data_IF_070793261147
#
_entry.id   IF_070793261147
#
_cell.length_a   1.000
_cell.length_b   1.000
_cell.length_c   1.000
_cell.angle_alpha   90.00
_cell.angle_beta   90.00
_cell.angle_gamma   90.00
#
_symmetry.space_group_name_H-M   'P 1'
#
loop_
_entity.id
_entity.type
_entity.pdbx_description
1 polymer ?
#
# COMPACT_ATOMS: atom_id res chain seq x y z
N UNK A 1 13.69 -28.30 3.90
CA UNK A 1 14.23 -27.40 3.79
C UNK A 1 14.48 -26.71 2.65
N UNK A 2 14.78 -25.60 2.21
CA UNK A 2 15.44 -24.67 1.08
C UNK A 2 16.46 -25.03 0.99
N UNK A 3 17.29 -24.99 -0.09
CA UNK A 3 18.63 -25.13 -0.32
C UNK A 3 19.46 -23.79 0.51
N UNK A 4 20.88 -24.31 0.55
CA UNK A 4 21.58 -22.50 1.73
C UNK A 4 21.31 -21.64 0.70
N UNK A 5 21.52 -21.88 -0.90
CA UNK A 5 21.49 -20.90 -1.54
C UNK A 5 20.02 -20.18 -1.87
N UNK A 6 18.78 -20.98 -1.85
CA UNK A 6 17.60 -20.32 -1.47
C UNK A 6 17.14 -19.59 -0.30
N UNK A 7 17.29 -19.86 0.41
CA UNK A 7 17.89 -19.17 1.93
C UNK A 7 18.52 -17.58 1.95
N UNK A 8 19.95 -18.38 1.23
CA UNK A 8 20.52 -16.70 0.94
C UNK A 8 20.40 -15.67 0.25
N UNK A 9 19.64 -16.28 -0.83
CA UNK A 9 18.87 -15.39 -1.85
C UNK A 9 17.59 -14.64 -0.97
N UNK A 10 16.68 -15.30 -0.43
CA UNK A 10 15.81 -15.05 0.20
C UNK A 10 15.88 -14.06 1.14
N UNK A 11 16.67 -14.37 1.88
CA UNK A 11 16.78 -13.13 3.32
C UNK A 11 18.03 -12.03 2.89
N UNK A 12 18.56 -12.12 1.91
CA UNK A 12 19.50 -10.93 0.90
C UNK A 12 18.27 -9.91 0.08
N UNK A 13 17.29 -10.66 -0.46
CA UNK A 13 16.16 -10.06 -1.06
C UNK A 13 15.34 -9.29 -0.12
N UNK A 14 15.45 -9.63 1.04
CA UNK A 14 14.37 -9.51 2.17
C UNK A 14 15.00 -8.14 2.65
N UNK A 15 15.52 -8.30 2.93
CA UNK A 15 17.10 -7.22 3.65
C UNK A 15 17.36 -6.05 2.60
N UNK A 16 17.66 -6.28 1.53
CA UNK A 16 17.46 -5.81 0.63
C UNK A 16 15.69 -4.76 0.43
N UNK A 17 15.39 -5.20 0.01
CA UNK A 17 13.69 -4.75 0.33
C UNK A 17 13.36 -3.63 2.04
N UNK A 18 13.65 -4.05 2.98
CA UNK A 18 13.67 -3.35 3.89
C UNK A 18 14.37 -1.83 3.92
N UNK A 19 16.12 -2.32 3.90
CA UNK A 19 17.01 -1.17 3.13
C UNK A 19 16.04 0.02 2.15
N UNK A 20 15.74 -0.53 1.08
CA UNK A 20 15.13 0.12 0.04
C UNK A 20 13.73 1.10 0.61
N UNK A 21 13.02 0.29 1.44
CA UNK A 21 12.05 1.00 2.19
C UNK A 21 12.06 1.91 3.35
N UNK A 22 13.22 1.94 4.08
CA UNK A 22 13.95 2.89 4.80
C UNK A 22 14.50 4.04 3.73
N UNK A 23 15.54 3.90 3.04
CA UNK A 23 15.87 4.91 2.17
C UNK A 23 14.66 5.88 1.48
N UNK A 24 13.75 4.81 0.76
CA UNK A 24 12.67 5.72 0.14
C UNK A 24 11.48 6.01 1.34
N UNK A 25 11.58 5.66 2.47
CA UNK A 25 10.91 6.22 3.51
C UNK A 25 9.73 7.17 3.74
N UNK A 26 10.88 8.37 3.35
CA UNK A 26 10.99 9.90 3.13
C UNK A 26 10.55 10.28 1.89
N UNK A 27 10.02 9.88 0.76
CA UNK A 27 9.50 9.90 -0.22
C UNK A 27 8.13 10.20 0.08
N UNK A 28 7.57 11.26 -0.58
CA UNK A 28 6.22 11.41 -0.07
C UNK A 28 5.46 10.54 -1.45
N UNK A 29 4.78 9.46 -0.81
CA UNK A 29 4.27 8.38 -2.23
C UNK A 29 4.39 6.73 -0.89
N UNK A 30 3.55 5.79 -1.30
CA UNK A 30 3.33 4.35 -0.58
C UNK A 30 4.34 3.63 -0.87
N UNK A 31 5.67 3.74 -0.95
CA UNK A 31 6.70 3.07 -1.74
C UNK A 31 7.40 2.67 -0.23
N UNK A 32 7.93 3.13 0.59
CA UNK A 32 8.54 2.93 1.86
C UNK A 32 7.54 1.49 2.64
N UNK A 33 6.60 1.87 3.25
CA UNK A 33 5.72 0.87 3.91
C UNK A 33 5.91 -0.57 3.66
N UNK A 34 4.90 -0.41 2.12
CA UNK A 34 5.06 -1.63 1.23
C UNK A 34 6.28 -2.56 0.88
N UNK A 35 7.16 -1.64 0.64
CA UNK A 35 8.47 -2.18 0.89
C UNK A 35 9.12 -2.83 2.08
N UNK A 36 9.21 -2.09 2.96
CA UNK A 36 9.40 -2.79 4.12
C UNK A 36 8.57 -4.18 4.75
N UNK A 37 7.30 -3.77 4.29
CA UNK A 37 6.12 -5.03 4.89
C UNK A 37 6.63 -6.36 3.55
N UNK A 38 6.74 -5.63 2.82
CA UNK A 38 7.04 -6.74 1.33
C UNK A 38 8.57 -7.22 1.92
N UNK A 39 9.68 -6.93 2.39
CA UNK A 39 10.78 -7.48 2.63
C UNK A 39 10.91 -8.41 3.76
N UNK A 40 9.77 -8.15 5.14
CA UNK A 40 9.26 -8.87 6.00
C UNK A 40 8.54 -10.00 5.67
N UNK A 41 7.65 -9.94 4.88
CA UNK A 41 6.72 -11.30 4.46
C UNK A 41 7.81 -11.90 3.52
N UNK A 42 9.13 -12.07 3.00
CA UNK A 42 9.87 -12.33 2.71
C UNK A 42 10.84 -13.10 3.55
N UNK A 43 11.52 -12.55 4.88
CA UNK A 43 12.00 -12.73 5.73
C UNK A 43 11.12 -13.90 6.47
N UNK A 44 10.09 -13.66 6.93
CA UNK A 44 9.20 -14.47 7.84
C UNK A 44 9.55 -15.97 6.89
N UNK A 45 9.76 -16.15 5.92
CA UNK A 45 9.66 -17.53 5.20
C UNK A 45 11.06 -18.27 6.33
N UNK A 46 11.86 -17.93 6.31
CA UNK A 46 13.26 -18.46 7.40
C UNK A 46 13.41 -18.15 8.45
N UNK A 47 12.81 -17.04 8.90
CA UNK A 47 13.11 -16.49 9.89
C UNK A 47 11.43 -16.01 10.85
N UNK A 48 11.58 -16.71 11.84
CA UNK A 48 10.87 -16.90 13.28
C UNK A 48 10.09 -15.12 13.73
N UNK A 49 11.46 -14.43 13.57
CA UNK A 49 11.46 -12.98 14.25
C UNK A 49 10.90 -12.01 13.37
N UNK A 50 11.09 -12.20 12.28
CA UNK A 50 10.54 -11.23 11.03
C UNK A 50 9.36 -11.49 11.13
N UNK A 51 8.48 -12.99 10.95
CA UNK A 51 7.20 -13.56 11.22
C UNK A 51 6.26 -12.53 12.10
N UNK A 52 6.63 -12.74 13.83
CA UNK A 52 6.56 -11.86 14.77
C UNK A 52 6.56 -10.75 14.50
N UNK A 53 7.27 -9.51 13.73
CA UNK A 53 7.16 -8.47 13.91
C UNK A 53 6.04 -7.71 12.60
N UNK A 54 6.02 -8.93 11.79
CA UNK A 54 4.99 -8.53 10.39
C UNK A 54 4.02 -8.57 11.39
N UNK A 55 3.37 -9.72 12.12
CA UNK A 55 1.99 -9.51 12.74
C UNK A 55 1.92 -8.49 13.56
N UNK A 56 3.01 -8.13 14.58
CA UNK A 56 2.64 -7.01 15.28
C UNK A 56 2.66 -6.07 14.26
N UNK A 57 3.19 -5.51 13.32
CA UNK A 57 3.29 -4.59 12.46
C UNK A 57 1.14 -4.57 11.98
N UNK A 58 0.95 -5.53 11.39
CA UNK A 58 -0.18 -5.91 11.28
C UNK A 58 -1.46 -5.12 12.05
N UNK A 59 -1.32 -6.25 13.49
CA UNK A 59 -1.84 -5.41 14.42
C UNK A 59 -2.49 -4.13 15.10
N UNK A 60 -0.84 -3.71 15.15
CA UNK A 60 -0.46 -2.41 15.71
C UNK A 60 -0.53 -1.39 14.71
N UNK A 61 -0.69 -1.44 13.47
CA UNK A 61 -0.80 -0.53 12.07
C UNK A 61 -2.36 -0.69 11.70
N UNK A 62 -3.07 -1.30 11.77
CA UNK A 62 -4.60 -1.45 12.02
C UNK A 62 -5.27 -0.50 12.62
N UNK A 63 -4.95 -0.08 14.00
CA UNK A 63 -5.35 0.99 14.65
C UNK A 63 -5.32 2.38 14.27
N UNK A 64 -3.82 2.64 13.67
CA UNK A 64 -3.54 3.99 12.94
C UNK A 64 -4.30 4.16 11.87
N UNK A 65 -4.23 3.42 10.95
CA UNK A 65 -4.77 3.30 9.47
C UNK A 65 -6.39 3.82 10.06
N UNK A 66 -6.84 3.27 11.00
CA UNK A 66 -8.43 3.40 11.44
C UNK A 66 -8.34 5.32 11.52
N UNK A 67 -7.07 5.97 12.25
CA UNK A 67 -7.40 6.81 13.00
C UNK A 67 -7.09 8.05 11.31
N UNK A 68 -5.99 7.46 10.74
CA UNK A 68 -5.87 8.33 9.31
C UNK A 68 -6.91 8.54 8.30
N UNK A 69 -7.72 7.70 8.60
CA UNK A 69 -8.80 7.36 7.80
C UNK A 69 -10.17 6.68 8.14
N UNK A 70 -10.82 7.39 9.02
CA UNK A 70 -11.68 7.90 9.56
C UNK A 70 -13.19 7.14 8.85
N UNK A 71 -13.99 5.81 8.96
CA UNK A 71 -14.66 5.80 8.63
C UNK A 71 -16.62 6.40 8.22
N UNK A 72 -16.17 7.74 8.30
CA UNK A 72 -17.19 8.65 7.91
C UNK A 72 -17.76 8.71 6.54
N UNK A 73 -19.05 8.25 6.20
CA UNK A 73 -19.40 8.76 4.67
C UNK A 73 -18.38 9.72 3.94
N UNK A 74 -18.54 11.01 4.43
CA UNK A 74 -17.71 12.42 3.86
C UNK A 74 -16.73 12.14 3.57
N UNK A 75 -15.64 11.82 4.66
CA UNK A 75 -14.05 11.65 4.40
C UNK A 75 -14.30 10.69 3.30
N UNK A 76 -14.76 9.68 2.97
CA UNK A 76 -14.74 8.80 2.25
C UNK A 76 -15.18 9.04 0.94
N UNK A 77 -16.19 10.14 0.24
CA UNK A 77 -16.24 10.19 -0.48
C UNK A 77 -15.31 11.83 -1.09
N UNK A 78 -14.50 12.17 -0.39
CA UNK A 78 -13.56 13.32 -0.01
C UNK A 78 -12.24 12.26 -0.98
N UNK A 79 -12.34 11.53 -0.55
CA UNK A 79 -10.91 10.39 -0.86
C UNK A 79 -11.24 9.82 -2.56
N UNK A 80 -12.48 9.58 -2.49
CA UNK A 80 -12.77 9.35 -3.76
C UNK A 80 -12.30 10.24 -5.04
N UNK A 81 -13.43 11.79 -4.77
CA UNK A 81 -12.82 12.54 -5.30
C UNK A 81 -11.17 12.93 -5.38
N UNK A 82 -10.32 13.00 -4.41
CA UNK A 82 -9.19 13.22 -4.36
C UNK A 82 -8.60 12.06 -5.06
N UNK A 83 -9.00 10.82 -5.17
CA UNK A 83 -8.52 10.01 -5.91
C UNK A 83 -8.71 10.62 -7.46
N UNK A 84 -9.72 10.28 -8.54
CA UNK A 84 -9.99 11.19 -9.26
C UNK A 84 -9.39 12.24 -9.85
N UNK A 85 -9.66 13.26 -8.88
CA UNK A 85 -8.51 14.41 -9.32
C UNK A 85 -6.67 13.94 -9.05
N UNK A 86 -5.86 13.62 -8.57
CA UNK A 86 -4.79 12.60 -8.67
C UNK A 86 -4.41 12.17 -10.16
N UNK A 87 -5.41 11.11 -10.65
CA UNK A 87 -5.49 10.36 -11.90
C UNK A 87 -5.80 11.09 -12.98
N UNK A 88 -6.42 12.34 -12.81
CA UNK A 88 -6.70 13.83 -14.18
C UNK A 88 -4.96 14.38 -13.77
N UNK A 89 -4.44 14.63 -12.60
CA UNK A 89 -3.27 15.49 -12.79
C UNK A 89 -2.20 14.22 -13.30
N UNK A 90 -2.29 13.19 -12.90
CA UNK A 90 -1.24 11.77 -13.76
C UNK A 90 -1.26 11.92 -15.14
N UNK A 91 -2.33 11.66 -15.82
CA UNK A 91 -2.67 11.80 -17.40
C UNK A 91 -2.53 13.09 -17.60
N UNK A 92 -2.69 14.00 -16.89
CA UNK A 92 -2.04 15.64 -17.69
C UNK A 92 -1.12 16.01 -17.89
N UNK A 93 0.23 14.76 -16.77
CA UNK A 93 1.50 15.27 -16.92
C UNK A 93 2.15 14.20 -17.62
N UNK A 94 1.31 13.21 -17.55
CA UNK A 94 1.58 11.71 -18.44
C UNK A 94 1.78 12.91 -20.01
N UNK A 95 0.46 13.40 -20.25
CA UNK A 95 0.00 13.85 -21.50
C UNK A 95 1.26 14.57 -22.18
N UNK A 96 1.90 15.85 -21.19
CA UNK A 96 2.74 16.72 -21.71
C UNK A 96 4.02 16.49 -21.49
N UNK A 97 4.40 15.25 -21.33
CA UNK A 97 5.73 14.74 -22.39
C UNK A 97 7.22 15.95 -21.92
N UNK A 98 6.76 16.78 -20.90
CA UNK A 98 8.03 17.55 -20.46
C UNK A 98 9.31 17.33 -19.54
N UNK A 99 9.51 16.05 -18.65
CA UNK A 99 10.48 16.13 -17.57
C UNK A 99 10.66 15.15 -16.86
N UNK A 100 11.87 14.57 -16.86
CA UNK A 100 11.90 12.55 -16.09
C UNK A 100 11.26 12.93 -14.71
N UNK A 101 11.56 14.37 -14.26
CA UNK A 101 10.81 14.52 -12.84
C UNK A 101 9.50 14.32 -12.92
N UNK A 102 8.49 14.76 -13.96
CA UNK A 102 7.22 14.65 -14.03
C UNK A 102 6.63 13.22 -13.94
N UNK A 103 7.59 12.43 -14.95
CA UNK A 103 7.44 10.85 -14.50
C UNK A 103 7.05 10.21 -13.33
N UNK A 104 8.28 10.76 -12.99
CA UNK A 104 8.45 10.51 -11.48
C UNK A 104 7.08 10.25 -10.23
N UNK A 105 7.20 12.18 -10.33
CA UNK A 105 5.84 12.13 -9.54
C UNK A 105 4.26 11.74 -10.21
N UNK A 106 4.19 11.60 -11.08
CA UNK A 106 3.11 10.62 -11.93
C UNK A 106 3.20 9.63 -11.49
N UNK A 107 4.10 8.71 -11.53
CA UNK A 107 4.17 7.93 -11.03
C UNK A 107 4.16 7.47 -9.53
N UNK A 108 4.55 8.40 -8.42
CA UNK A 108 4.38 8.23 -7.24
C UNK A 108 2.98 8.16 -6.91
N UNK A 109 2.04 9.67 -7.40
CA UNK A 109 0.66 9.60 -7.70
C UNK A 109 -0.26 8.85 -7.68
N UNK A 110 0.39 8.29 -8.88
CA UNK A 110 -0.40 6.81 -9.66
C UNK A 110 -0.55 5.75 -8.16
N UNK A 111 0.26 5.30 -7.50
CA UNK A 111 0.26 4.51 -6.47
C UNK A 111 -0.31 5.10 -5.24
N UNK A 112 -0.24 6.56 -4.64
CA UNK A 112 -0.71 7.23 -4.00
C UNK A 112 -2.31 6.64 -4.26
N UNK A 113 -2.83 7.14 -5.73
CA UNK A 113 -4.20 6.63 -5.58
C UNK A 113 -4.58 5.50 -5.72
N UNK A 114 -3.81 4.57 -5.84
CA UNK A 114 -4.44 3.11 -5.77
C UNK A 114 -4.21 2.72 -4.32
N UNK A 115 -3.41 3.09 -3.74
CA UNK A 115 -3.35 3.00 -2.27
C UNK A 115 -4.65 3.37 -1.62
N UNK A 116 -5.52 4.73 -1.51
CA UNK A 116 -6.56 5.04 -0.76
C UNK A 116 -7.38 4.70 -1.84
N UNK A 117 -7.70 4.24 -3.15
CA UNK A 117 -8.72 3.32 -3.60
C UNK A 117 -9.16 2.28 -3.13
N UNK A 118 -7.87 1.25 -3.05
CA UNK A 118 -7.63 0.14 -2.16
C UNK A 118 -7.98 -0.03 -0.81
N UNK A 119 -7.59 1.31 -0.04
CA UNK A 119 -8.21 1.18 0.96
C UNK A 119 -9.60 1.12 1.22
N UNK A 120 -10.22 1.90 0.11
CA UNK A 120 -11.74 2.61 -0.16
C UNK A 120 -12.60 0.88 -0.41
N UNK A 121 -12.02 0.15 -1.00
CA UNK A 121 -12.85 -1.25 -1.74
C UNK A 121 -13.02 -1.80 -0.36
N UNK A 122 -12.73 -2.07 0.59
CA UNK A 122 -13.61 -2.26 2.07
C UNK A 122 -15.16 -2.06 1.89
N UNK A 123 -14.91 -1.04 1.94
CA UNK A 123 -16.37 -0.18 1.99
C UNK A 123 -17.41 -0.63 0.85
N UNK A 124 -16.85 -0.89 -0.34
CA UNK A 124 -17.43 -1.82 -1.52
C UNK A 124 -17.74 -3.06 -1.22
N UNK A 125 -17.10 -3.97 -0.28
CA UNK A 125 -17.50 -5.02 -0.05
C UNK A 125 -18.24 -5.03 1.08
N UNK A 126 -18.41 -4.43 2.18
CA UNK A 126 -19.15 -4.21 3.38
C UNK A 126 -20.99 -3.64 2.78
N UNK A 127 -20.84 -2.75 1.61
CA UNK A 127 -22.09 -2.44 0.91
C UNK A 127 -22.79 -3.51 0.30
N UNK A 128 -22.04 -4.31 -0.30
CA UNK A 128 -22.16 -5.31 -1.33
C UNK A 128 -23.18 -6.59 -0.08
N UNK A 129 -22.52 -6.58 1.04
CA UNK A 129 -22.76 -7.88 1.81
C UNK A 129 -24.19 -7.01 2.34
N UNK A 130 -24.13 -5.94 3.18
CA UNK A 130 -25.66 -5.08 3.24
C UNK A 130 -26.91 -5.23 2.11
N UNK A 131 -26.44 -5.05 0.90
CA UNK A 131 -27.05 -5.06 -0.15
C UNK A 131 -27.89 -6.38 -0.13
N UNK A 132 -26.76 -7.52 -0.26
CA UNK A 132 -27.08 -8.73 -0.88
C UNK A 132 -28.35 -9.24 0.36
N UNK A 133 -28.04 -9.26 1.61
CA UNK A 133 -28.86 -9.34 2.78
C UNK A 133 -30.24 -9.09 2.82
N UNK A 134 -30.55 -7.58 1.76
CA UNK A 134 -31.79 -6.85 1.95
C UNK A 134 -32.51 -7.67 0.89
N UNK A 135 -32.02 -8.25 0.01
CA UNK A 135 -32.78 -9.11 -1.36
C UNK A 135 -32.99 -10.38 -1.10
N UNK A 136 -33.19 -10.64 -0.20
CA UNK A 136 -32.94 -12.02 0.25
C UNK A 136 -34.57 -12.24 1.80
N UNK A 137 -35.05 -11.23 1.59
CA UNK A 137 -36.16 -11.29 3.02
C UNK A 137 -37.04 -10.15 1.89
#
# INVERSE_FOLDING_TARGET
MPSKVKRIATDTAGYGLILLGIATGWLPGPGGIPLVLGGLGLLSINNAWARRLRVWIMDQGGSYVQKLFPKHPVAQAFYDLAVVFIFAVVAWLAWKHAAIWQISLATALFFIALLIAGINRDRYASLKARLSHKNTN
#
